data_IF_669230970808
#
_entry.id   IF_669230970808
#
_cell.length_a   1.000
_cell.length_b   1.000
_cell.length_c   1.000
_cell.angle_alpha   90.00
_cell.angle_beta   90.00
_cell.angle_gamma   90.00
#
_symmetry.space_group_name_H-M   'P 1'
#
loop_
_entity.id
_entity.type
_entity.pdbx_description
1 polymer ?
#
# COMPACT_ATOMS: atom_id res chain seq x y z
N UNK A 1 23.70 -1.25 4.41
CA UNK A 1 23.05 -0.38 4.67
C UNK A 1 24.09 0.76 5.72
N UNK A 2 24.32 1.75 5.24
CA UNK A 2 24.98 2.86 5.60
C UNK A 2 24.32 3.22 7.10
N UNK A 3 24.76 3.82 8.45
CA UNK A 3 24.51 4.34 9.29
C UNK A 3 23.32 5.28 9.11
N UNK A 4 22.84 5.91 7.95
CA UNK A 4 21.66 6.46 7.61
C UNK A 4 20.64 5.75 6.78
N UNK A 5 20.59 4.44 6.60
CA UNK A 5 19.59 4.44 5.50
C UNK A 5 19.03 3.29 6.45
N UNK A 6 18.59 3.12 7.80
CA UNK A 6 17.89 2.60 8.49
C UNK A 6 17.06 3.16 8.34
N UNK A 7 16.40 4.48 8.95
CA UNK A 7 15.40 4.75 8.41
C UNK A 7 14.33 4.90 7.53
N UNK A 8 15.57 4.86 6.52
CA UNK A 8 14.55 4.71 4.99
C UNK A 8 13.86 2.99 4.75
N UNK A 9 14.30 2.03 5.28
CA UNK A 9 14.02 0.65 5.42
C UNK A 9 12.77 0.48 6.66
N UNK A 10 12.98 1.53 7.98
CA UNK A 10 11.81 1.31 8.50
C UNK A 10 10.52 2.54 7.76
N UNK A 11 11.11 3.18 7.84
CA UNK A 11 9.73 4.20 6.92
C UNK A 11 9.12 3.65 5.89
N UNK A 12 9.95 3.00 5.03
CA UNK A 12 9.01 2.03 4.10
C UNK A 12 8.46 0.62 4.30
N UNK A 13 8.89 0.15 5.53
CA UNK A 13 8.13 -0.94 5.96
C UNK A 13 6.76 -0.66 6.96
N UNK A 14 6.82 0.62 7.71
CA UNK A 14 5.62 1.19 7.67
C UNK A 14 4.67 1.61 7.24
N UNK A 15 5.55 2.25 5.35
CA UNK A 15 4.71 2.34 4.50
C UNK A 15 3.63 1.35 3.71
N UNK A 16 4.25 0.08 4.12
CA UNK A 16 4.36 -0.99 3.49
C UNK A 16 2.95 -1.53 4.01
N UNK A 17 3.17 -1.70 5.59
CA UNK A 17 1.95 -2.43 6.56
C UNK A 17 0.67 -0.60 6.67
N UNK A 18 0.78 0.45 6.28
CA UNK A 18 -0.29 1.20 6.02
C UNK A 18 -1.03 1.36 4.50
N UNK A 19 -0.09 1.15 3.62
CA UNK A 19 -0.72 1.03 2.26
C UNK A 19 -1.29 -0.45 2.35
N UNK A 20 -0.70 -1.56 2.97
CA UNK A 20 -2.23 -2.71 2.95
C UNK A 20 -2.92 -2.44 3.82
N UNK A 21 -3.07 -1.85 4.96
CA UNK A 21 -4.60 -1.84 5.45
C UNK A 21 -5.40 -0.98 4.69
N UNK A 22 -4.36 0.15 4.58
CA UNK A 22 -5.66 1.13 3.17
C UNK A 22 -6.15 0.91 2.19
N UNK A 23 -5.03 -0.37 1.36
CA UNK A 23 -5.78 -0.97 0.39
C UNK A 23 -7.00 -1.64 0.55
N UNK A 24 -6.88 -2.07 1.64
CA UNK A 24 -7.97 -3.17 2.53
C UNK A 24 -9.22 -2.30 2.69
N UNK A 25 -9.39 -1.40 3.24
CA UNK A 25 -10.23 0.04 3.70
C UNK A 25 -10.93 0.14 2.01
N UNK A 26 -9.94 0.51 1.44
CA UNK A 26 -10.44 0.86 0.19
C UNK A 26 -11.84 -0.10 -0.75
N UNK A 27 -10.77 -0.91 -0.57
CA UNK A 27 -11.33 -2.31 -1.60
C UNK A 27 -13.24 -2.57 -1.03
N UNK A 28 -12.87 -2.65 0.52
CA UNK A 28 -14.34 -2.76 0.98
C UNK A 28 -15.17 -1.85 0.91
N UNK A 29 -14.93 -0.63 1.02
CA UNK A 29 -15.41 0.82 0.90
C UNK A 29 -15.74 0.91 -0.99
N UNK A 30 -15.15 0.48 -1.99
CA UNK A 30 -15.67 0.38 -3.33
C UNK A 30 -16.64 -1.01 -3.17
N UNK A 31 -16.54 -1.52 -2.84
CA UNK A 31 -17.25 -2.90 -3.21
C UNK A 31 -18.76 -2.88 -2.06
N UNK A 32 -18.85 -2.15 -1.01
CA UNK A 32 -19.71 -1.44 -0.26
C UNK A 32 -20.81 -0.78 -1.25
N UNK A 33 -20.01 0.10 -2.02
CA UNK A 33 -21.26 0.50 -2.56
C UNK A 33 -21.36 0.26 -3.97
N UNK A 34 -20.84 -0.80 -4.44
CA UNK A 34 -21.45 -1.67 -5.82
C UNK A 34 -21.07 -1.14 -6.88
N UNK A 35 -19.57 -0.17 -7.06
CA UNK A 35 -19.12 0.17 -7.79
C UNK A 35 -18.09 -0.55 -8.58
N UNK A 36 -17.97 -1.17 -9.77
CA UNK A 36 -16.88 -2.56 -10.22
C UNK A 36 -15.61 -1.46 -10.58
N UNK A 37 -15.93 -0.36 -10.90
CA UNK A 37 -14.71 0.51 -11.55
C UNK A 37 -14.23 1.32 -10.31
N UNK A 38 -14.33 1.28 -9.67
CA UNK A 38 -13.83 1.56 -7.87
C UNK A 38 -13.03 1.30 -7.54
N UNK A 39 -13.77 -0.69 -7.25
CA UNK A 39 -12.90 -1.63 -6.73
C UNK A 39 -11.92 -1.50 -7.64
N UNK A 40 -11.53 -1.71 -9.18
CA UNK A 40 -10.77 -2.05 -9.77
C UNK A 40 -9.79 -1.20 -9.82
N UNK A 41 -9.99 0.38 -9.79
CA UNK A 41 -9.33 1.08 -9.71
C UNK A 41 -8.61 1.34 -8.13
N UNK A 42 -9.13 0.98 -7.42
CA UNK A 42 -8.91 0.79 -6.05
C UNK A 42 -7.83 -0.25 -5.82
N UNK A 43 -8.10 -1.59 -6.51
CA UNK A 43 -6.82 -2.59 -6.39
C UNK A 43 -6.12 -2.78 -7.49
N UNK A 44 -5.93 -1.89 -7.95
CA UNK A 44 -4.70 -1.56 -8.83
C UNK A 44 -3.82 -0.44 -7.97
N UNK A 45 -4.14 1.09 -7.98
CA UNK A 45 -3.59 1.87 -6.52
C UNK A 45 -3.07 1.32 -5.38
N UNK A 46 -3.91 0.18 -4.89
CA UNK A 46 -3.38 -0.22 -3.60
C UNK A 46 -2.63 -1.54 -3.56
N UNK A 47 -2.24 -1.91 -5.13
CA UNK A 47 -1.35 -2.64 -5.30
C UNK A 47 -0.16 -2.64 -5.94
N UNK A 48 -0.08 -1.35 -6.91
CA UNK A 48 1.15 -0.71 -6.57
C UNK A 48 2.04 0.01 -6.01
N UNK A 49 0.64 0.53 -4.54
CA UNK A 49 1.42 1.08 -3.52
C UNK A 49 1.99 0.11 -2.19
N UNK A 50 1.67 -0.82 -2.36
CA UNK A 50 2.14 -2.18 -1.38
C UNK A 50 3.44 -2.61 -1.97
N UNK A 51 3.01 -2.86 -3.21
CA UNK A 51 4.60 -3.19 -4.27
C UNK A 51 5.73 -1.97 -4.01
N UNK A 52 5.31 -0.84 -3.64
CA UNK A 52 6.46 0.38 -3.85
C UNK A 52 7.00 -0.06 -2.69
N UNK A 53 6.36 0.26 -1.30
CA UNK A 53 6.60 0.29 -0.15
C UNK A 53 7.74 -0.83 0.26
N UNK A 54 6.89 -2.35 -0.25
CA UNK A 54 7.39 -3.47 0.01
C UNK A 54 8.95 -3.76 -0.72
N UNK A 55 9.19 -2.90 -1.86
CA UNK A 55 10.26 -3.66 -2.93
C UNK A 55 11.80 -1.94 -2.54
N UNK A 56 11.06 -0.95 -1.47
CA UNK A 56 11.93 -0.26 -1.04
C UNK A 56 11.96 -0.41 0.52
N UNK A 57 11.69 -1.43 0.49
CA UNK A 57 12.24 -2.10 2.69
C UNK A 57 13.34 -2.70 2.40
N UNK A 58 13.73 -3.40 1.01
CA UNK A 58 15.31 -4.19 1.05
C UNK A 58 15.96 -3.39 0.67
#
# INVERSE_FOLDING_TARGET
>A
MYYGEKFNAWSHLVGAVLATVGAIWLLVMASLQGDVWKVVSMAIYGACLVTLYSVSTV
#
